data_IF_877252964210
#
_entry.id   IF_877252964210
#
_cell.length_a   1.000
_cell.length_b   1.000
_cell.length_c   1.000
_cell.angle_alpha   90.00
_cell.angle_beta   90.00
_cell.angle_gamma   90.00
#
_symmetry.space_group_name_H-M   'P 1'
#
loop_
_entity.id
_entity.type
_entity.pdbx_description
1 polymer ?
#
# COMPACT_ATOMS: atom_id res chain seq x y z
N UNK A 1 24.92 1.81 4.66
CA UNK A 1 23.86 2.81 5.31
C UNK A 1 22.47 2.55 5.23
N UNK A 2 21.81 2.53 5.04
CA UNK A 2 20.17 2.34 5.09
C UNK A 2 19.35 3.60 5.33
N UNK A 3 18.57 3.71 4.22
CA UNK A 3 17.31 5.31 4.30
C UNK A 3 16.17 4.81 4.34
N UNK A 4 15.14 4.50 5.15
CA UNK A 4 14.24 4.17 5.42
C UNK A 4 12.80 5.30 4.50
N UNK A 5 12.09 4.93 3.17
CA UNK A 5 11.19 6.10 3.20
C UNK A 5 9.96 6.10 3.12
N UNK A 6 9.28 6.08 4.38
CA UNK A 6 7.87 6.32 4.57
C UNK A 6 6.99 6.59 4.51
N UNK A 7 7.31 8.04 3.60
CA UNK A 7 6.30 9.19 3.50
C UNK A 7 5.34 8.85 2.52
N UNK A 8 4.09 9.01 2.55
CA UNK A 8 2.81 8.51 2.30
C UNK A 8 2.12 9.54 1.84
N UNK A 9 1.09 10.20 0.73
CA UNK A 9 0.33 11.01 0.79
C UNK A 9 -0.59 10.56 -0.31
N UNK A 10 -1.80 10.44 -0.59
CA UNK A 10 -2.54 10.67 -1.79
C UNK A 10 -4.17 10.41 -1.76
N UNK A 11 -4.54 10.89 -2.43
CA UNK A 11 -6.07 10.78 -2.71
C UNK A 11 -6.52 9.30 -3.04
N UNK A 12 -7.37 8.99 -1.93
CA UNK A 12 -7.85 7.47 -1.75
C UNK A 12 -9.38 7.58 -1.59
N UNK A 13 -9.71 6.67 -1.57
CA UNK A 13 -11.30 5.93 -1.29
C UNK A 13 -12.30 5.90 -2.70
N UNK A 14 -11.12 6.16 -3.62
CA UNK A 14 -11.72 5.97 -5.49
C UNK A 14 -11.11 5.01 -5.45
N UNK A 15 -11.69 3.99 -7.03
CA UNK A 15 -10.68 3.21 -7.61
C UNK A 15 -9.59 3.96 -7.85
N UNK A 16 -8.52 2.93 -8.07
CA UNK A 16 -7.06 3.32 -8.69
C UNK A 16 -7.67 3.42 -10.07
N UNK A 17 -8.29 2.74 -10.93
CA UNK A 17 -8.71 3.45 -12.53
C UNK A 17 -9.21 4.56 -12.58
N UNK A 18 -9.75 5.56 -11.64
CA UNK A 18 -10.56 7.03 -11.36
C UNK A 18 -9.78 7.65 -11.16
N UNK A 19 -8.68 7.62 -10.57
CA UNK A 19 -7.71 8.77 -10.04
C UNK A 19 -7.17 9.32 -11.45
N UNK A 20 -7.44 11.28 -11.05
CA UNK A 20 -7.06 11.76 -12.09
C UNK A 20 -5.21 12.11 -12.24
N UNK A 21 -5.21 12.53 -13.45
CA UNK A 21 -3.70 12.60 -13.20
C UNK A 21 -2.97 13.48 -12.81
N UNK A 22 -3.47 14.49 -12.22
CA UNK A 22 -3.71 16.13 -11.27
C UNK A 22 -3.44 15.20 -9.86
N UNK A 23 -4.67 14.28 -9.25
CA UNK A 23 -4.15 13.62 -8.21
C UNK A 23 -3.49 12.29 -7.81
N UNK A 24 -2.73 11.41 -9.33
CA UNK A 24 -1.68 10.89 -9.44
C UNK A 24 -0.56 11.88 -9.34
N UNK A 25 -0.04 12.74 -9.70
CA UNK A 25 1.16 13.06 -9.90
C UNK A 25 1.04 14.59 -8.22
N UNK A 26 0.28 14.59 -7.45
CA UNK A 26 0.25 15.07 -5.86
C UNK A 26 0.64 13.90 -5.54
N UNK A 27 0.30 13.02 -5.53
CA UNK A 27 0.43 11.62 -4.87
C UNK A 27 1.89 10.78 -4.96
N UNK A 28 2.05 11.33 -6.03
CA UNK A 28 3.94 10.72 -6.24
C UNK A 28 4.53 12.08 -5.68
N UNK A 29 4.61 13.24 -6.29
CA UNK A 29 5.20 14.26 -5.34
C UNK A 29 5.76 13.78 -4.13
N UNK A 30 5.07 13.53 -2.72
CA UNK A 30 5.40 12.79 -1.74
C UNK A 30 5.84 11.35 -1.19
N UNK A 31 5.09 10.86 -2.32
CA UNK A 31 5.12 9.43 -2.10
C UNK A 31 5.80 8.72 -2.82
N UNK A 32 6.54 9.03 -4.02
CA UNK A 32 7.62 8.30 -4.74
C UNK A 32 8.62 9.63 -5.21
N UNK A 33 8.42 10.44 -5.72
CA UNK A 33 9.40 11.34 -6.35
C UNK A 33 10.57 11.33 -5.55
N UNK A 34 10.17 12.04 -4.58
CA UNK A 34 11.46 12.48 -3.39
C UNK A 34 12.69 10.79 -3.29
N UNK A 35 12.43 9.64 -3.76
CA UNK A 35 13.16 8.66 -3.68
C UNK A 35 14.35 8.86 -4.49
N UNK A 36 13.97 8.79 -5.80
CA UNK A 36 15.04 8.99 -6.82
C UNK A 36 16.04 10.09 -6.45
N UNK A 37 15.67 11.46 -5.59
CA UNK A 37 16.02 12.74 -5.61
C UNK A 37 16.84 12.11 -4.48
N UNK A 38 16.74 11.74 -3.49
CA UNK A 38 17.28 11.18 -2.39
C UNK A 38 18.48 10.29 -2.52
N UNK A 39 18.31 9.73 -3.35
CA UNK A 39 19.34 8.36 -4.11
C UNK A 39 20.64 9.17 -4.50
N UNK A 40 20.29 9.85 -5.48
CA UNK A 40 21.27 10.74 -6.36
C UNK A 40 21.76 12.09 -5.09
N UNK A 41 21.33 12.20 -4.17
CA UNK A 41 21.71 13.02 -3.53
C UNK A 41 22.47 12.58 -1.98
N UNK A 42 22.44 11.69 -2.00
CA UNK A 42 23.20 11.26 -0.45
C UNK A 42 23.39 9.81 -0.94
N UNK A 43 24.88 9.54 -0.64
CA UNK A 43 25.38 8.12 -0.21
C UNK A 43 25.18 7.16 0.63
N UNK A 44 24.43 6.28 0.52
CA UNK A 44 23.55 5.60 0.72
C UNK A 44 23.52 4.46 0.08
N UNK A 45 23.87 3.19 1.04
CA UNK A 45 24.20 1.66 0.29
C UNK A 45 22.92 1.11 0.23
N UNK A 46 21.54 1.32 1.10
CA UNK A 46 20.61 0.94 0.48
C UNK A 46 19.40 1.98 1.24
N UNK A 47 18.16 1.51 0.37
CA UNK A 47 16.81 2.58 -0.24
C UNK A 47 15.61 1.13 0.40
N UNK A 48 15.57 1.63 1.25
CA UNK A 48 13.90 0.85 1.84
C UNK A 48 12.90 1.53 1.34
N UNK A 49 11.93 1.05 0.44
CA UNK A 49 10.64 1.39 0.48
C UNK A 49 9.16 1.17 0.79
N UNK A 50 8.44 1.55 1.03
CA UNK A 50 7.09 0.34 1.17
C UNK A 50 6.12 0.51 0.44
N UNK A 51 5.28 -0.64 0.54
CA UNK A 51 4.35 -0.86 -0.48
C UNK A 51 3.31 -1.81 0.05
N UNK A 52 2.17 -2.20 -0.87
CA UNK A 52 1.17 -3.02 0.09
C UNK A 52 0.67 -3.76 -1.44
N UNK A 53 -0.04 -4.52 -0.86
CA UNK A 53 -1.06 -5.77 -1.83
C UNK A 53 -1.94 -4.47 -2.89
N UNK A 54 -1.34 -3.73 -3.02
CA UNK A 54 -2.52 -2.84 -3.95
C UNK A 54 -3.33 -3.47 -5.55
N UNK A 55 -3.29 -4.81 -5.78
CA UNK A 55 -3.59 -5.30 -6.79
C UNK A 55 -4.59 -6.45 -6.47
N UNK A 56 -4.67 -6.39 -4.96
CA UNK A 56 -6.36 -6.59 -4.55
C UNK A 56 -7.64 -6.26 -4.52
N UNK A 57 -8.64 -6.74 -4.99
CA UNK A 57 -10.25 -6.18 -5.55
C UNK A 57 -10.44 -5.02 -4.40
N UNK A 58 -9.98 -5.06 -3.56
CA UNK A 58 -10.73 -4.36 -2.09
C UNK A 58 -9.92 -3.48 -2.46
N UNK A 59 -8.44 -3.01 -2.48
CA UNK A 59 -7.50 -2.19 -2.50
C UNK A 59 -7.74 -1.14 -4.06
N UNK A 60 -7.85 -2.02 -5.35
CA UNK A 60 -8.11 -1.47 -6.43
C UNK A 60 -9.35 -0.35 -6.61
N UNK A 61 -10.21 -0.88 -5.52
CA UNK A 61 -11.94 0.13 -5.35
C UNK A 61 -11.64 1.13 -4.71
N UNK A 62 -10.27 1.07 -3.83
CA UNK A 62 -10.49 2.29 -2.92
C UNK A 62 -9.32 3.05 -2.60
N UNK A 63 -7.79 2.03 -3.19
CA UNK A 63 -6.72 2.92 -3.12
C UNK A 63 -5.99 4.42 -3.69
N UNK A 64 -6.90 4.51 -5.32
CA UNK A 64 -6.97 6.00 -5.39
C UNK A 64 -5.77 6.20 -6.17
N UNK A 65 -5.05 7.30 -6.10
CA UNK A 65 -3.70 8.00 -6.80
C UNK A 65 -2.49 6.90 -5.85
N UNK A 66 -2.53 6.99 -4.39
CA UNK A 66 -1.92 6.26 -4.06
C UNK A 66 -1.58 4.63 -4.92
N UNK A 67 -2.35 4.04 -5.08
CA UNK A 67 -2.57 3.15 -6.05
C UNK A 67 -1.11 2.64 -6.58
N UNK A 68 -1.08 4.18 -7.76
CA UNK A 68 0.11 4.37 -8.86
C UNK A 68 0.89 4.61 -7.90
N UNK A 69 1.33 5.58 -7.02
CA UNK A 69 2.40 5.72 -5.96
C UNK A 69 3.35 4.06 -5.87
N UNK A 70 2.55 3.39 -5.23
CA UNK A 70 2.93 2.14 -4.89
C UNK A 70 3.31 1.21 -6.35
N UNK A 71 2.77 1.50 -7.43
CA UNK A 71 3.09 0.83 -8.63
C UNK A 71 4.46 1.55 -9.29
N UNK A 72 4.63 2.93 -9.03
CA UNK A 72 6.16 3.48 -9.02
C UNK A 72 7.37 3.55 -8.30
N UNK A 73 7.29 2.74 -6.53
CA UNK A 73 8.09 2.42 -5.90
C UNK A 73 8.07 1.23 -6.09
N UNK A 74 7.61 0.12 -6.52
CA UNK A 74 7.68 -1.31 -7.46
C UNK A 74 8.32 -1.26 -8.52
N UNK A 75 8.09 -0.76 -9.37
CA UNK A 75 8.70 -0.46 -10.64
C UNK A 75 10.28 0.43 -10.32
N UNK A 76 10.52 0.92 -9.32
CA UNK A 76 11.47 1.91 -9.20
C UNK A 76 12.54 0.73 -8.19
N UNK A 77 11.74 -0.10 -7.42
CA UNK A 77 12.87 -0.82 -6.65
C UNK A 77 13.67 -2.30 -7.42
N UNK A 78 12.74 -2.64 -8.71
CA UNK A 78 13.01 -3.48 -9.49
C UNK A 78 14.49 -3.11 -10.84
N UNK A 79 14.42 -1.85 -11.13
CA UNK A 79 15.00 -1.60 -11.56
C UNK A 79 16.42 -0.96 -11.24
N UNK A 80 17.08 -1.29 -9.88
CA UNK A 80 18.58 -0.71 -9.41
C UNK A 80 19.61 -1.42 -10.44
N UNK A 81 20.44 -0.74 -11.06
CA UNK A 81 21.32 -0.72 -11.66
C UNK A 81 22.74 -0.39 -11.33
N UNK A 82 22.34 -0.06 -10.32
CA UNK A 82 23.81 1.28 -9.35
C UNK A 82 24.46 0.38 -8.00
N UNK A 83 24.87 1.26 -7.49
CA UNK A 83 25.63 1.14 -6.25
C UNK A 83 24.69 1.08 -5.21
N UNK A 84 23.55 1.73 -4.98
CA UNK A 84 22.63 1.49 -4.20
C UNK A 84 21.53 0.42 -4.22
N UNK A 85 21.23 -0.41 -3.26
CA UNK A 85 20.24 -1.47 -3.47
C UNK A 85 18.77 -0.83 -3.21
N UNK A 86 17.74 -0.99 -3.88
CA UNK A 86 17.05 -1.03 -3.84
C UNK A 86 16.46 -2.42 -3.47
N UNK A 87 15.54 -1.59 -2.11
CA UNK A 87 14.26 -3.03 -1.32
C UNK A 87 13.45 -2.17 -0.87
N UNK A 88 11.72 -3.01 -1.29
CA UNK A 88 10.85 -2.56 -0.42
C UNK A 88 9.88 -3.74 -0.01
N UNK A 89 9.39 -3.19 1.16
CA UNK A 89 8.69 -3.92 2.57
C UNK A 89 7.32 -3.85 2.12
N UNK A 90 6.60 -4.86 1.19
CA UNK A 90 4.74 -5.10 0.84
C UNK A 90 4.33 -5.23 2.02
N UNK A 91 2.88 -4.60 2.63
CA UNK A 91 2.87 -5.01 4.21
C UNK A 91 1.26 -5.26 3.33
N UNK A 92 0.40 -6.03 4.05
CA UNK A 92 -1.11 -6.61 4.30
C UNK A 92 -1.99 -5.35 5.17
N UNK A 93 -2.88 -5.02 5.00
CA UNK A 93 -3.90 -4.14 5.26
C UNK A 93 -3.30 -4.30 7.23
N UNK A 94 -2.99 -3.12 7.48
CA UNK A 94 -2.79 -2.72 9.44
C UNK A 94 -3.51 -1.31 9.79
N UNK A 95 -3.33 -1.23 10.68
CA UNK A 95 -3.66 0.07 11.38
C UNK A 95 -3.12 1.00 11.60
N UNK A 96 -3.28 2.24 10.19
CA UNK A 96 -2.08 3.62 10.68
C UNK A 96 -2.87 4.31 10.45
N UNK A 97 -2.19 5.27 10.62
CA UNK A 97 -2.76 7.01 10.17
C UNK A 97 -3.42 6.79 8.51
N UNK A 98 -3.04 6.12 7.79
CA UNK A 98 -3.54 6.27 6.24
C UNK A 98 -4.94 5.23 6.24
N UNK A 99 -5.05 4.11 6.88
CA UNK A 99 -6.16 3.46 7.01
C UNK A 99 -6.83 4.21 7.95
N UNK A 100 -6.56 4.84 8.51
CA UNK A 100 -7.71 5.60 9.43
C UNK A 100 -8.50 6.57 8.50
N UNK A 101 -7.43 7.23 7.66
CA UNK A 101 -7.75 8.41 6.68
C UNK A 101 -8.70 7.39 5.72
N UNK A 102 -8.39 6.56 5.00
CA UNK A 102 -9.36 5.60 4.08
C UNK A 102 -10.84 5.74 4.99
N UNK A 103 -11.11 4.69 6.03
CA UNK A 103 -12.16 4.68 6.55
C UNK A 103 -13.05 5.94 7.29
N UNK A 104 -12.59 6.63 7.48
CA UNK A 104 -12.84 8.43 7.32
C UNK A 104 -13.63 9.06 6.41
N UNK A 105 -13.00 8.54 5.35
CA UNK A 105 -13.24 8.64 3.76
C UNK A 105 -14.80 8.39 3.30
N UNK A 106 -14.55 6.90 3.55
CA UNK A 106 -15.67 6.09 3.23
C UNK A 106 -16.65 6.43 3.92
N UNK A 107 -16.73 7.00 5.20
CA UNK A 107 -17.53 7.27 6.08
C UNK A 107 -18.31 8.55 5.79
N UNK A 108 -17.59 9.30 5.06
CA UNK A 108 -18.12 10.43 4.26
C UNK A 108 -18.57 10.38 2.99
N UNK A 109 -18.19 9.53 2.14
CA UNK A 109 -18.60 9.08 0.91
C UNK A 109 -19.42 8.44 0.80
N UNK A 110 -19.85 7.00 1.91
CA UNK A 110 -21.21 6.46 1.94
C UNK A 110 -22.49 7.07 2.42
N UNK A 111 -22.83 8.38 2.63
CA UNK A 111 -23.84 9.06 3.25
C UNK A 111 -24.11 9.25 1.98
N UNK A 112 -23.78 9.39 0.77
CA UNK A 112 -24.09 9.43 -0.38
C UNK A 112 -23.83 8.26 -1.26
N UNK A 113 -24.75 7.37 -1.81
CA UNK A 113 -24.39 6.10 -2.17
C UNK A 113 -24.14 6.43 -4.09
N UNK A 114 -24.64 7.47 -4.64
CA UNK A 114 -23.94 7.62 -5.69
C UNK A 114 -22.98 8.21 -6.14
N UNK A 115 -22.04 8.63 -5.09
CA UNK A 115 -20.55 9.15 -4.80
C UNK A 115 -19.60 7.71 -4.58
N UNK A 116 -20.42 6.69 -4.68
CA UNK A 116 -19.31 5.42 -4.22
C UNK A 116 -19.88 4.38 -6.18
N UNK A 117 -19.13 4.98 -7.02
CA UNK A 117 -18.96 4.48 -8.25
C UNK A 117 -18.95 3.05 -8.37
N UNK A 118 -17.70 2.72 -8.08
CA UNK A 118 -17.42 1.29 -7.99
C UNK A 118 -18.37 -0.05 -7.14
N UNK A 119 -18.65 -0.73 -8.22
CA UNK A 119 -19.90 -1.70 -7.82
C UNK A 119 -19.44 -2.59 -6.31
N UNK A 120 -18.49 -2.91 -6.21
CA UNK A 120 -18.13 -3.60 -4.71
C UNK A 120 -17.78 -2.96 -3.54
N UNK A 121 -17.60 -1.76 -3.94
CA UNK A 121 -17.07 -0.82 -3.05
C UNK A 121 -19.11 -0.71 -2.48
N UNK A 122 -19.49 0.33 -3.72
CA UNK A 122 -21.28 -0.16 -3.32
C UNK A 122 -21.91 -0.89 -2.27
N UNK A 123 -21.84 -1.68 -3.27
CA UNK A 123 -22.14 -3.10 -2.30
C UNK A 123 -21.90 -3.41 -1.01
N UNK A 124 -21.05 -2.64 -0.18
CA UNK A 124 -20.87 -2.83 1.34
C UNK A 124 -21.77 -1.75 1.81
N UNK A 125 -22.62 -0.68 1.80
CA UNK A 125 -23.45 0.27 2.08
C UNK A 125 -24.72 0.18 1.75
N UNK A 126 -24.97 -0.81 0.45
CA UNK A 126 -26.42 -0.40 0.32
C UNK A 126 -26.93 -1.18 1.75
N UNK A 127 -27.74 0.08 1.93
CA UNK A 127 -28.86 -1.24 3.37
C UNK A 127 -28.41 -0.86 4.64
N UNK A 128 -26.92 -0.09 4.40
CA UNK A 128 -26.17 -0.58 5.46
C UNK A 128 -25.60 0.22 6.13
N UNK A 129 -25.85 0.68 7.66
CA UNK A 129 -24.87 2.15 8.03
C UNK A 129 -23.49 2.16 7.98
N UNK A 130 -22.75 2.99 7.40
CA UNK A 130 -21.33 3.56 7.27
C UNK A 130 -20.53 2.41 7.96
N UNK A 131 -20.72 2.60 8.88
CA UNK A 131 -19.72 2.24 10.20
C UNK A 131 -19.88 0.55 10.11
N UNK A 132 -20.19 -0.21 9.68
CA UNK A 132 -21.06 -1.54 9.96
C UNK A 132 -20.17 -1.95 8.07
N UNK A 133 -20.99 -1.31 7.26
CA UNK A 133 -20.24 -1.21 5.65
C UNK A 133 -18.54 -1.07 5.61
N UNK A 134 -18.14 -0.07 6.25
CA UNK A 134 -16.56 -0.05 6.71
C UNK A 134 -15.98 -1.31 7.38
N UNK A 135 -16.62 -2.09 8.70
CA UNK A 135 -16.46 -3.23 9.35
C UNK A 135 -16.26 -4.17 7.94
N UNK A 136 -17.46 -4.41 7.76
CA UNK A 136 -17.79 -5.37 6.24
C UNK A 136 -16.50 -5.28 5.30
N UNK A 137 -16.47 -4.16 4.89
CA UNK A 137 -14.99 -3.94 3.57
C UNK A 137 -13.94 -4.21 4.10
N UNK A 138 -13.40 -4.08 5.66
CA UNK A 138 -12.12 -4.59 6.38
C UNK A 138 -12.12 -5.95 6.03
N UNK A 139 -13.45 -6.81 6.61
CA UNK A 139 -13.63 -7.89 6.47
C UNK A 139 -13.24 -8.80 5.45
N UNK A 140 -13.66 -7.51 4.53
CA UNK A 140 -12.95 -8.52 2.82
C UNK A 140 -12.31 -8.29 2.25
N UNK A 141 -11.36 -7.08 2.92
CA UNK A 141 -9.80 -7.00 2.45
C UNK A 141 -9.44 -8.50 3.08
N UNK A 142 -9.42 -8.60 4.33
CA UNK A 142 -8.95 -9.87 5.02
C UNK A 142 -8.95 -11.18 4.67
N UNK A 143 -10.19 -11.70 3.92
CA UNK A 143 -10.70 -12.36 3.49
C UNK A 143 -9.83 -12.64 2.60
N UNK A 144 -9.45 -11.52 1.33
CA UNK A 144 -9.07 -11.32 0.14
C UNK A 144 -7.53 -11.60 0.43
N UNK A 145 -7.00 -11.28 1.49
CA UNK A 145 -5.33 -11.31 2.00
C UNK A 145 -5.22 -12.70 2.02
N UNK A 146 -6.14 -13.34 3.07
CA UNK A 146 -6.06 -14.63 3.34
C UNK A 146 -6.13 -15.91 2.43
N UNK A 147 -6.79 -15.66 1.12
CA UNK A 147 -7.18 -16.18 0.06
C UNK A 147 -5.79 -16.01 -0.75
N UNK A 148 -5.49 -15.33 -0.78
CA UNK A 148 -4.18 -14.57 -1.48
C UNK A 148 -2.69 -14.96 -1.50
N UNK A 149 -2.72 -14.72 -0.15
CA UNK A 149 -1.18 -14.96 0.85
C UNK A 149 -1.25 -15.70 1.72
N UNK A 150 -1.89 -16.44 2.33
CA UNK A 150 -2.42 -17.34 3.18
C UNK A 150 -2.39 -17.40 4.68
N UNK A 151 -2.43 -15.58 4.79
CA UNK A 151 -2.73 -15.38 6.14
C UNK A 151 -3.29 -13.85 5.75
N UNK A 152 -3.44 -12.54 7.35
CA UNK A 152 -4.44 -11.32 7.16
C UNK A 152 -4.10 -10.94 8.58
N UNK A 153 -4.40 -9.66 8.65
CA UNK A 153 -4.29 -9.09 9.90
C UNK A 153 -2.96 -8.81 10.02
N UNK A 154 -1.80 -8.20 9.45
CA UNK A 154 -0.90 -7.68 10.02
C UNK A 154 -0.81 -6.91 10.89
N UNK A 155 0.50 -6.99 11.88
CA UNK A 155 0.31 -5.70 12.97
C UNK A 155 1.68 -5.34 12.80
N UNK A 156 2.16 -4.36 13.99
CA UNK A 156 3.21 -3.54 13.94
C UNK A 156 4.55 -4.43 14.19
N UNK A 157 4.03 -5.64 15.21
CA UNK A 157 5.43 -6.61 15.22
C UNK A 157 5.41 -7.78 14.43
N UNK A 158 4.23 -7.54 13.47
CA UNK A 158 4.87 -8.27 12.23
C UNK A 158 5.84 -7.29 11.23
N UNK A 159 5.35 -5.92 11.21
CA UNK A 159 6.02 -4.90 10.63
C UNK A 159 7.54 -5.32 10.65
N UNK A 160 7.57 -4.94 12.33
CA UNK A 160 8.82 -5.25 12.57
C UNK A 160 9.55 -5.98 12.38
N UNK A 161 9.09 -7.45 12.25
CA UNK A 161 9.79 -8.98 11.84
C UNK A 161 10.07 -8.98 10.48
N UNK A 162 9.31 -8.49 9.96
CA UNK A 162 9.61 -8.33 8.24
C UNK A 162 10.91 -7.16 8.17
N UNK A 163 11.26 -6.09 8.74
CA UNK A 163 12.65 -5.46 9.05
C UNK A 163 13.54 -5.91 9.39
N UNK A 164 13.49 -6.60 10.38
CA UNK A 164 14.42 -8.09 10.95
C UNK A 164 14.81 -8.96 9.95
N UNK A 165 14.07 -9.06 8.72
CA UNK A 165 13.78 -9.85 7.88
C UNK A 165 14.68 -9.97 6.46
N UNK A 166 14.53 -8.23 6.27
CA UNK A 166 15.32 -7.68 5.24
C UNK A 166 16.79 -7.40 5.74
N UNK A 167 17.25 -7.19 6.66
CA UNK A 167 18.37 -7.41 7.30
C UNK A 167 18.85 -9.01 6.85
N UNK A 168 18.64 -9.75 7.56
CA UNK A 168 18.88 -11.12 7.35
C UNK A 168 19.12 -11.61 6.01
N UNK A 169 18.11 -11.22 4.79
CA UNK A 169 18.22 -11.61 3.54
C UNK A 169 19.41 -11.55 2.89
N UNK A 170 20.56 -11.88 2.34
CA UNK A 170 20.78 -11.69 1.33
C UNK A 170 20.66 -10.86 -0.54
N UNK A 171 20.62 -9.67 -0.20
CA UNK A 171 19.47 -8.68 -1.36
C UNK A 171 18.10 -9.49 -1.82
N UNK A 172 17.47 -8.93 -0.69
CA UNK A 172 15.94 -8.94 -0.59
C UNK A 172 15.32 -7.74 -1.82
N UNK A 173 14.91 -7.66 -2.91
CA UNK A 173 14.12 -6.93 -3.66
C UNK A 173 12.65 -6.50 -2.62
N UNK A 174 11.93 -7.64 -2.33
CA UNK A 174 10.63 -7.25 -1.81
C UNK A 174 11.01 -8.42 -0.46
N UNK A 175 10.31 -7.91 0.40
CA UNK A 175 10.01 -8.72 1.65
C UNK A 175 8.37 -8.32 2.02
N UNK A 176 7.24 -9.72 2.00
CA UNK A 176 6.43 -9.23 1.98
C UNK A 176 5.93 -9.94 3.48
N UNK A 177 5.10 -8.99 4.18
CA UNK A 177 4.32 -9.09 5.33
C UNK A 177 2.81 -9.28 4.97
N UNK A 178 2.31 -10.46 5.92
CA UNK A 178 0.82 -10.60 5.58
C UNK A 178 0.20 -11.34 6.51
N UNK A 179 -0.34 -10.95 7.84
CA UNK A 179 -0.32 -11.43 9.26
C UNK A 179 1.23 -11.84 9.33
N UNK A 180 0.91 -13.24 10.29
CA UNK A 180 2.47 -13.52 11.10
C UNK A 180 3.46 -13.72 9.48
N UNK A 181 2.40 -14.27 8.21
CA UNK A 181 3.43 -14.97 7.21
C UNK A 181 4.74 -13.54 6.95
N UNK A 182 5.79 -14.27 6.69
CA UNK A 182 6.80 -13.30 6.19
C UNK A 182 7.70 -14.08 4.95
N UNK A 183 7.81 -13.39 3.42
CA UNK A 183 8.44 -14.24 2.67
C UNK A 183 9.01 -13.22 1.56
N UNK A 184 10.27 -13.57 0.92
CA UNK A 184 11.21 -12.82 -0.32
C UNK A 184 9.92 -13.39 -1.10
N UNK A 185 10.48 -11.88 -2.41
CA UNK A 185 9.74 -12.30 -3.70
C UNK A 185 10.58 -11.41 -4.44
N UNK A 186 10.73 -11.35 -5.94
CA UNK A 186 11.30 -10.31 -6.76
C UNK A 186 11.08 -9.90 -7.67
N UNK A 187 9.18 -10.23 -7.90
CA UNK A 187 8.78 -9.36 -8.78
C UNK A 187 7.72 -8.59 -8.25
N UNK A 188 7.68 -7.37 -8.89
CA UNK A 188 6.58 -6.29 -8.44
C UNK A 188 4.87 -7.42 -8.74
N UNK A 189 4.16 -6.26 -8.23
CA UNK A 189 2.84 -6.87 -8.33
C UNK A 189 1.80 -6.82 -9.47
#
# INVERSE_FOLDING_TARGET
DYMFYATALGDVGIPIKDATQEQIDRSNKLSFNPIPQLENELDITTIVAYSTFYTIRHQLSTYGAMGHSKENIEKWTVASDGATKHACIRAGLFESPSSRGIKLLLRKTSKNLDNLKDPLLRSYFENTPSSEGIKKFEEGIFKEEKEAYGDCRTDKEDLMRAHLELFKSDNPIFINVCGKKIWPSKEPL
#
